data_IF_902737323341
#
_entry.id   IF_902737323341
#
_cell.length_a   1.000
_cell.length_b   1.000
_cell.length_c   1.000
_cell.angle_alpha   90.00
_cell.angle_beta   90.00
_cell.angle_gamma   90.00
#
_symmetry.space_group_name_H-M   'P 1'
#
loop_
_entity.id
_entity.type
_entity.pdbx_description
1 polymer ?
#
# COMPACT_ATOMS: atom_id res chain seq x y z
N UNK A 1 -14.62 -50.72 -33.77
CA UNK A 1 -15.85 -50.33 -34.67
C UNK A 1 -16.56 -49.50 -33.82
N UNK A 2 -17.03 -49.95 -32.48
CA UNK A 2 -18.05 -49.72 -31.74
C UNK A 2 -17.64 -48.40 -31.11
N UNK A 3 -16.09 -48.34 -30.92
CA UNK A 3 -15.54 -47.01 -30.00
C UNK A 3 -15.77 -45.94 -31.09
N UNK A 4 -15.59 -46.06 -32.57
CA UNK A 4 -15.22 -45.03 -33.43
C UNK A 4 -16.87 -44.29 -33.98
N UNK A 5 -17.56 -45.13 -33.42
CA UNK A 5 -18.84 -44.91 -33.85
C UNK A 5 -19.88 -43.96 -32.77
N UNK A 6 -19.23 -44.49 -31.50
CA UNK A 6 -19.53 -43.80 -30.63
C UNK A 6 -19.10 -42.36 -30.24
N UNK A 7 -17.78 -41.76 -30.74
CA UNK A 7 -16.90 -41.09 -30.93
C UNK A 7 -16.21 -40.47 -29.97
N UNK A 8 -15.99 -41.68 -29.32
CA UNK A 8 -14.98 -41.83 -28.05
C UNK A 8 -13.49 -41.74 -27.59
N UNK A 9 -12.89 -41.58 -29.44
CA UNK A 9 -11.68 -41.66 -29.70
C UNK A 9 -11.36 -40.30 -29.35
N UNK A 10 -12.24 -38.75 -29.36
CA UNK A 10 -11.51 -37.49 -29.09
C UNK A 10 -10.38 -37.77 -27.60
N UNK A 11 -9.90 -38.06 -28.29
CA UNK A 11 -8.45 -37.84 -27.34
C UNK A 11 -8.33 -35.82 -27.14
N UNK A 12 -9.31 -35.75 -26.39
CA UNK A 12 -9.08 -34.08 -26.25
C UNK A 12 -7.61 -34.03 -26.05
N UNK A 13 -6.53 -33.50 -27.11
CA UNK A 13 -5.66 -33.37 -26.73
C UNK A 13 -5.74 -31.28 -26.14
N UNK A 14 -6.19 -31.59 -24.57
CA UNK A 14 -5.89 -30.56 -23.61
C UNK A 14 -5.00 -29.85 -24.11
N UNK A 15 -4.70 -28.46 -24.54
CA UNK A 15 -3.58 -28.06 -25.38
C UNK A 15 -2.71 -27.65 -23.64
N UNK A 16 -1.61 -28.41 -23.95
CA UNK A 16 -0.15 -28.25 -23.11
C UNK A 16 -0.12 -27.50 -22.71
N UNK A 17 -0.79 -26.74 -21.38
CA UNK A 17 -0.30 -25.64 -20.46
C UNK A 17 1.11 -25.83 -20.24
N UNK A 18 1.45 -25.08 -21.37
CA UNK A 18 3.21 -24.23 -21.06
C UNK A 18 3.49 -23.88 -20.28
N UNK A 19 2.45 -23.41 -18.95
CA UNK A 19 3.27 -22.51 -18.15
C UNK A 19 3.38 -23.04 -16.67
N UNK A 20 4.51 -22.42 -16.27
CA UNK A 20 5.72 -23.27 -15.18
C UNK A 20 4.29 -23.67 -13.88
N UNK A 21 4.16 -24.54 -13.51
CA UNK A 21 3.80 -24.68 -12.01
C UNK A 21 4.83 -24.43 -10.91
N UNK A 22 4.05 -24.18 -10.24
CA UNK A 22 4.99 -23.37 -8.50
C UNK A 22 4.55 -24.68 -7.89
N UNK A 23 5.18 -24.73 -6.75
CA UNK A 23 5.79 -25.90 -6.54
C UNK A 23 4.76 -25.36 -4.85
N UNK A 24 4.40 -26.18 -4.19
CA UNK A 24 4.38 -25.53 -2.61
C UNK A 24 5.02 -24.81 -2.01
N UNK A 25 6.87 -25.37 -1.95
CA UNK A 25 7.17 -25.03 -1.14
C UNK A 25 8.02 -23.59 -1.68
N UNK A 26 7.48 -23.19 -2.86
CA UNK A 26 7.86 -22.14 -3.38
C UNK A 26 6.40 -20.85 -3.13
N UNK A 27 5.65 -21.50 -3.16
CA UNK A 27 4.70 -21.05 -2.93
C UNK A 27 4.44 -20.12 -1.13
N UNK A 28 5.23 -21.44 -0.66
CA UNK A 28 5.52 -20.99 0.96
C UNK A 28 6.43 -20.10 1.55
N UNK A 29 7.31 -20.39 0.41
CA UNK A 29 8.73 -19.03 0.28
C UNK A 29 7.94 -17.58 -0.11
N UNK A 30 7.42 -17.69 -1.07
CA UNK A 30 6.98 -16.56 -1.61
C UNK A 30 5.60 -15.73 -0.19
N UNK A 31 4.70 -16.76 0.21
CA UNK A 31 3.87 -15.98 1.21
C UNK A 31 4.80 -15.90 2.58
N UNK A 32 5.67 -16.48 2.94
CA UNK A 32 6.30 -16.17 4.09
C UNK A 32 7.44 -14.65 3.75
N UNK A 33 8.01 -14.03 2.38
CA UNK A 33 8.77 -13.57 2.34
C UNK A 33 7.92 -12.01 2.20
N UNK A 34 6.71 -12.44 1.16
CA UNK A 34 5.50 -11.22 1.81
C UNK A 34 5.52 -10.62 3.11
N UNK A 35 4.89 -11.56 4.31
CA UNK A 35 4.95 -11.63 5.31
C UNK A 35 5.94 -10.20 5.66
N UNK A 36 7.18 -10.90 5.70
CA UNK A 36 8.29 -9.93 6.16
C UNK A 36 8.33 -8.66 5.63
N UNK A 37 7.87 -8.52 3.97
CA UNK A 37 7.62 -7.80 3.35
C UNK A 37 6.82 -6.65 3.88
N UNK A 38 5.82 -6.97 4.44
CA UNK A 38 4.53 -6.44 5.04
C UNK A 38 5.51 -5.63 6.11
N UNK A 39 5.62 -6.55 7.12
CA UNK A 39 6.77 -6.09 8.18
C UNK A 39 7.67 -4.90 7.89
N UNK A 40 8.38 -5.31 7.43
CA UNK A 40 9.91 -3.97 6.88
C UNK A 40 8.88 -2.73 6.44
N UNK A 41 7.92 -2.88 5.56
CA UNK A 41 7.73 -1.89 4.89
C UNK A 41 6.72 -1.18 6.12
N UNK A 42 6.21 -1.60 7.17
CA UNK A 42 5.48 -1.07 8.04
C UNK A 42 6.30 -0.21 8.99
N UNK A 43 7.41 -0.96 9.66
CA UNK A 43 8.28 -0.57 10.14
C UNK A 43 8.99 0.66 9.57
N UNK A 44 9.69 0.62 8.34
CA UNK A 44 10.34 1.87 7.51
C UNK A 44 9.14 3.27 7.97
N UNK A 45 7.79 2.73 7.34
CA UNK A 45 6.92 4.12 7.44
C UNK A 45 6.92 4.38 8.96
N UNK A 46 6.64 3.42 10.21
CA UNK A 46 6.84 3.92 11.37
C UNK A 46 7.89 4.80 11.78
N UNK A 47 9.10 4.31 11.47
CA UNK A 47 10.46 5.49 11.67
C UNK A 47 10.57 6.62 10.91
N UNK A 48 9.53 6.65 9.90
CA UNK A 48 9.81 8.23 9.37
C UNK A 48 8.79 8.82 9.54
N UNK A 49 7.73 8.60 10.31
CA UNK A 49 6.70 9.29 10.99
C UNK A 49 7.03 9.37 12.56
N UNK A 50 7.73 7.89 13.37
CA UNK A 50 8.36 8.50 14.57
C UNK A 50 9.74 8.96 14.55
N UNK A 51 10.25 9.58 13.60
CA UNK A 51 11.58 10.73 13.49
C UNK A 51 11.61 11.79 14.09
N UNK A 52 10.22 12.59 14.33
CA UNK A 52 9.89 13.83 14.68
C UNK A 52 9.37 13.80 15.98
N UNK A 53 9.33 12.60 16.55
CA UNK A 53 9.36 12.44 17.95
C UNK A 53 10.23 12.79 18.90
N UNK A 54 11.76 12.88 18.26
CA UNK A 54 12.92 13.17 19.49
C UNK A 54 12.69 14.38 19.40
N UNK A 55 12.82 15.39 17.73
CA UNK A 55 12.83 16.72 17.38
C UNK A 55 11.86 17.55 18.44
N UNK A 56 10.53 16.73 18.13
CA UNK A 56 9.48 17.78 18.97
C UNK A 56 9.17 17.55 20.61
N UNK A 57 10.15 16.17 21.32
CA UNK A 57 10.28 15.60 22.27
C UNK A 57 11.18 16.82 22.95
N UNK A 58 12.27 17.44 22.22
CA UNK A 58 13.38 18.15 22.49
C UNK A 58 13.29 19.57 22.75
N UNK A 59 12.14 19.72 22.04
CA UNK A 59 11.96 21.31 22.25
C UNK A 59 10.94 21.72 23.43
N UNK A 60 10.86 20.91 23.91
CA UNK A 60 10.56 21.44 25.17
C UNK A 60 11.32 21.89 26.00
N UNK A 61 12.56 21.26 26.08
CA UNK A 61 13.70 22.08 26.87
C UNK A 61 14.58 22.88 26.48
N UNK A 62 14.34 23.75 27.30
CA UNK A 62 14.76 25.01 26.52
C UNK A 62 16.24 25.69 26.76
N UNK A 63 16.86 24.19 26.02
CA UNK A 63 18.74 23.96 25.59
C UNK A 63 18.62 23.81 24.38
N UNK A 64 19.83 24.71 23.65
CA UNK A 64 19.87 24.58 22.60
C UNK A 64 20.47 23.72 21.92
N UNK A 65 21.74 22.89 22.71
CA UNK A 65 22.06 21.33 22.46
C UNK A 65 21.29 20.30 22.49
N UNK A 66 20.21 20.00 23.39
CA UNK A 66 18.94 19.41 23.56
C UNK A 66 18.62 19.56 22.48
N UNK A 67 17.89 20.75 21.48
CA UNK A 67 17.39 20.58 20.07
C UNK A 67 18.06 20.71 19.11
N UNK A 68 19.34 20.57 19.05
CA UNK A 68 20.36 19.87 18.17
C UNK A 68 20.47 18.73 18.13
N UNK A 69 20.59 18.13 18.89
CA UNK A 69 20.57 16.24 19.29
C UNK A 69 18.93 15.86 18.72
N UNK A 70 18.15 16.28 19.14
CA UNK A 70 16.85 16.24 18.78
C UNK A 70 16.41 16.27 16.70
N UNK A 71 17.46 17.15 16.45
CA UNK A 71 17.26 17.03 15.01
C UNK A 71 18.34 16.16 14.44
N UNK A 72 19.44 16.24 14.79
CA UNK A 72 20.17 15.08 14.54
C UNK A 72 19.25 13.23 14.65
N UNK A 73 19.13 13.01 15.66
CA UNK A 73 18.36 11.95 15.88
C UNK A 73 17.33 11.99 14.44
N UNK A 74 16.27 12.87 14.50
CA UNK A 74 15.37 12.86 13.58
C UNK A 74 16.03 12.21 11.99
N UNK A 75 17.12 12.95 11.60
CA UNK A 75 17.85 12.64 10.44
C UNK A 75 18.22 11.49 10.19
N UNK A 76 19.01 10.60 11.45
CA UNK A 76 19.62 9.67 11.39
C UNK A 76 17.88 8.32 11.43
N UNK A 77 16.99 8.66 11.71
CA UNK A 77 16.14 7.80 12.40
C UNK A 77 15.78 7.69 10.53
N UNK A 78 15.07 8.55 10.12
CA UNK A 78 14.97 9.31 8.69
C UNK A 78 15.51 7.92 7.53
N UNK A 79 16.91 8.08 7.59
CA UNK A 79 18.28 7.34 7.16
C UNK A 79 18.01 5.78 7.41
N UNK A 80 17.38 5.68 8.72
CA UNK A 80 17.52 4.29 8.71
C UNK A 80 15.95 3.41 8.06
N UNK A 81 14.92 4.22 8.60
CA UNK A 81 13.80 4.01 7.61
C UNK A 81 13.55 3.80 5.94
N UNK A 82 14.19 4.90 5.41
CA UNK A 82 14.62 5.03 4.15
C UNK A 82 15.69 3.98 3.65
N UNK A 83 16.74 3.37 4.30
CA UNK A 83 17.39 2.34 4.48
C UNK A 83 16.63 0.85 4.14
N UNK A 84 15.66 0.65 5.16
CA UNK A 84 14.46 -0.36 5.04
C UNK A 84 13.94 -0.70 4.04
N UNK A 85 13.78 0.37 3.24
CA UNK A 85 12.41 0.25 1.76
C UNK A 85 13.70 -0.27 0.91
N UNK A 86 14.83 0.11 1.05
CA UNK A 86 15.61 -0.25 0.12
C UNK A 86 15.76 -1.95 0.07
N UNK A 87 16.27 -2.36 1.22
CA UNK A 87 16.03 -3.34 1.82
C UNK A 87 14.89 -4.23 1.22
N UNK A 88 13.62 -3.81 1.99
CA UNK A 88 12.64 -4.40 1.96
C UNK A 88 12.15 -4.57 0.30
N UNK A 89 12.35 -3.62 -0.44
CA UNK A 89 12.39 -4.36 -2.17
C UNK A 89 12.77 -4.76 -3.12
N UNK A 90 14.58 -4.97 -2.01
CA UNK A 90 14.88 -5.60 -2.82
C UNK A 90 15.05 -7.84 -2.25
N UNK A 91 14.04 -7.54 -1.48
CA UNK A 91 13.73 -9.07 -0.97
C UNK A 91 12.81 -9.51 -1.91
N UNK A 92 11.85 -8.58 -2.57
CA UNK A 92 10.90 -9.10 -3.03
C UNK A 92 11.02 -9.41 -4.65
N UNK A 93 12.31 -8.58 -5.16
CA UNK A 93 12.66 -8.79 -6.65
C UNK A 93 13.29 -10.44 -6.70
N UNK A 94 13.36 -11.19 -5.76
CA UNK A 94 13.63 -12.74 -6.29
C UNK A 94 12.61 -13.62 -6.66
N UNK A 95 11.37 -12.86 -6.69
CA UNK A 95 10.29 -13.41 -7.12
C UNK A 95 9.85 -13.00 -7.79
N UNK A 96 10.14 -11.63 -8.58
CA UNK A 96 9.93 -11.18 -10.01
C UNK A 96 9.75 -11.88 -10.62
N UNK A 97 9.99 -12.87 -11.36
CA UNK A 97 9.65 -14.11 -12.07
C UNK A 97 7.88 -14.60 -11.86
N UNK A 98 7.36 -14.63 -10.45
CA UNK A 98 6.01 -14.76 -10.44
C UNK A 98 5.39 -14.07 -11.34
N UNK A 99 5.30 -12.46 -11.21
CA UNK A 99 4.63 -11.22 -11.39
C UNK A 99 5.18 -11.48 -13.27
N UNK A 100 5.75 -12.10 -13.83
CA UNK A 100 6.13 -11.51 -14.87
C UNK A 100 6.11 -13.17 -15.75
N UNK A 101 6.32 -13.70 -15.55
CA UNK A 101 5.84 -15.32 -15.97
C UNK A 101 4.65 -15.97 -15.67
N UNK A 102 3.99 -16.45 -16.53
CA UNK A 102 2.63 -16.84 -16.56
C UNK A 102 2.92 -18.33 -15.83
N UNK A 103 2.54 -18.43 -14.63
CA UNK A 103 2.82 -19.54 -13.38
C UNK A 103 1.31 -19.96 -13.06
N UNK A 104 1.16 -21.18 -12.52
CA UNK A 104 -0.16 -21.59 -12.48
C UNK A 104 0.42 -22.37 -10.89
N UNK A 105 -0.47 -22.47 -10.24
CA UNK A 105 -0.39 -23.34 -8.96
C UNK A 105 -1.22 -24.58 -8.88
N UNK A 106 -0.97 -25.42 -8.53
CA UNK A 106 -1.25 -26.70 -7.91
C UNK A 106 -2.68 -26.50 -6.96
N UNK A 107 -3.52 -27.48 -7.01
CA UNK A 107 -5.07 -27.39 -6.04
C UNK A 107 -4.45 -28.08 -4.67
N UNK A 108 -3.46 -28.21 -4.67
CA UNK A 108 -3.28 -28.63 -3.41
C UNK A 108 -2.14 -27.41 -2.57
N UNK A 109 -2.09 -26.59 -3.24
CA UNK A 109 -1.39 -25.15 -3.26
C UNK A 109 -2.44 -24.30 -3.18
N UNK A 110 -3.35 -24.04 -3.74
CA UNK A 110 -4.55 -23.19 -3.45
C UNK A 110 -4.75 -23.61 -2.06
N UNK A 111 -5.62 -24.52 -1.71
CA UNK A 111 -5.55 -24.71 -0.30
C UNK A 111 -5.46 -24.23 0.62
N UNK A 112 -4.19 -24.04 0.82
CA UNK A 112 -2.67 -24.05 1.49
C UNK A 112 -3.01 -22.63 1.82
N UNK A 113 -3.03 -21.66 0.69
CA UNK A 113 -2.68 -19.89 0.21
C UNK A 113 -4.09 -19.84 1.04
N UNK A 114 -5.44 -20.14 0.56
CA UNK A 114 -6.54 -19.82 0.87
C UNK A 114 -6.90 -19.86 2.21
N UNK A 115 -6.30 -21.46 3.02
CA UNK A 115 -6.07 -20.94 4.91
C UNK A 115 -5.64 -19.90 5.37
N UNK A 116 -4.57 -19.97 4.42
CA UNK A 116 -3.29 -19.02 5.06
C UNK A 116 -3.94 -17.23 4.88
N UNK A 117 -4.78 -17.21 4.06
CA UNK A 117 -5.28 -15.79 3.43
C UNK A 117 -6.37 -15.78 4.52
N UNK A 118 -6.80 -16.41 4.83
CA UNK A 118 -8.21 -16.41 6.07
C UNK A 118 -7.24 -15.79 7.14
N UNK A 119 -6.49 -16.67 8.04
CA UNK A 119 -5.96 -16.52 8.95
C UNK A 119 -5.53 -15.33 9.19
N UNK A 120 -4.41 -14.50 7.85
CA UNK A 120 -3.83 -13.36 7.99
C UNK A 120 -4.86 -12.26 7.54
N UNK A 121 -6.30 -12.41 7.03
CA UNK A 121 -7.50 -11.65 6.92
C UNK A 121 -8.25 -11.08 8.43
N UNK A 122 -8.24 -11.97 8.87
CA UNK A 122 -8.72 -12.03 10.69
C UNK A 122 -7.73 -10.63 11.15
N UNK A 123 -6.24 -10.79 10.93
CA UNK A 123 -5.16 -10.23 11.77
C UNK A 123 -5.09 -9.13 10.83
N UNK A 124 -5.82 -8.61 9.74
CA UNK A 124 -5.36 -7.44 8.87
C UNK A 124 -6.55 -6.56 9.14
N UNK A 125 -7.98 -7.20 9.31
CA UNK A 125 -9.29 -6.73 9.55
C UNK A 125 -8.78 -5.88 11.01
N UNK A 126 -8.20 -6.56 12.12
CA UNK A 126 -7.78 -6.02 13.60
C UNK A 126 -6.97 -5.10 13.50
N UNK A 127 -6.13 -5.37 13.02
CA UNK A 127 -4.98 -4.22 12.50
C UNK A 127 -5.10 -3.23 12.36
N UNK A 128 -5.97 -3.24 11.37
CA UNK A 128 -6.38 -1.90 10.34
C UNK A 128 -7.70 -1.95 11.21
N UNK A 129 -8.61 -1.61 12.26
CA UNK A 129 -9.23 -1.00 12.88
C UNK A 129 -8.67 -0.59 13.76
N UNK A 130 -7.88 -1.08 14.44
CA UNK A 130 -7.16 -0.99 15.98
C UNK A 130 -6.16 0.27 15.77
N UNK A 131 -5.55 0.30 14.50
CA UNK A 131 -5.04 1.16 13.79
C UNK A 131 -5.71 2.98 13.82
N UNK A 132 -6.35 2.38 12.96
CA UNK A 132 -7.53 3.63 12.95
C UNK A 132 -8.30 4.02 14.06
N UNK A 133 -8.60 3.65 15.28
CA UNK A 133 -9.02 3.82 16.03
C UNK A 133 -7.75 4.63 17.16
N UNK A 134 -6.48 4.32 16.80
CA UNK A 134 -5.17 4.62 17.54
C UNK A 134 -5.04 5.98 16.96
N UNK A 135 -5.02 6.03 15.59
CA UNK A 135 -5.08 7.65 15.18
C UNK A 135 -6.47 8.52 15.45
N UNK A 136 -7.62 8.22 15.59
CA UNK A 136 -8.27 8.85 16.24
C UNK A 136 -8.24 9.45 17.59
N UNK A 137 -7.76 8.41 18.38
CA UNK A 137 -7.42 8.52 20.32
C UNK A 137 -6.15 9.60 20.03
N UNK A 138 -5.23 9.68 18.87
CA UNK A 138 -4.21 10.69 19.24
C UNK A 138 -4.58 11.55 19.51
N UNK A 139 -5.63 12.49 19.12
CA UNK A 139 -5.80 13.71 19.29
C UNK A 139 -6.03 13.91 20.84
N UNK A 140 -6.05 13.25 21.82
CA UNK A 140 -6.86 13.45 23.43
C UNK A 140 -5.34 13.77 23.93
N UNK A 141 -4.12 13.36 23.74
CA UNK A 141 -3.03 13.86 24.46
C UNK A 141 -2.73 15.34 24.44
N UNK A 142 -2.54 15.81 23.05
CA UNK A 142 -2.80 17.21 22.28
C UNK A 142 -3.39 18.05 22.98
N UNK A 143 -4.87 17.83 23.03
CA UNK A 143 -6.05 18.47 23.49
C UNK A 143 -5.98 18.39 25.22
N UNK A 144 -5.77 17.68 25.61
CA UNK A 144 -5.66 17.14 27.48
C UNK A 144 -4.20 18.41 27.68
N UNK A 145 -3.22 18.25 27.04
CA UNK A 145 -1.49 18.90 27.38
C UNK A 145 -2.51 20.43 27.42
N UNK A 146 -2.69 20.87 26.17
CA UNK A 146 -2.93 22.07 25.81
C UNK A 146 -4.41 23.26 26.85
N UNK A 147 -4.96 22.40 27.86
CA UNK A 147 -5.24 22.69 28.70
C UNK A 147 -5.23 22.50 30.09
N UNK A 148 -3.89 22.14 30.04
CA UNK A 148 -3.04 22.27 31.76
C UNK A 148 -1.89 23.22 31.64
N UNK A 149 -2.29 24.32 32.43
CA UNK A 149 -1.28 25.89 32.61
C UNK A 149 0.34 25.19 33.10
N UNK A 150 0.30 24.14 32.32
CA UNK A 150 2.61 23.93 32.81
C UNK A 150 2.79 24.37 31.42
N UNK A 151 3.86 25.40 31.64
CA UNK A 151 4.92 25.40 31.15
C UNK A 151 5.28 24.28 30.01
N UNK A 152 5.80 24.50 29.06
CA UNK A 152 6.56 23.48 27.86
C UNK A 152 5.50 21.90 27.34
N UNK A 153 4.37 22.01 28.40
CA UNK A 153 3.66 20.54 28.17
C UNK A 153 3.07 20.58 26.64
N UNK A 154 2.55 21.30 25.88
CA UNK A 154 2.14 21.22 24.48
C UNK A 154 3.07 20.60 23.60
N UNK A 155 4.48 20.86 24.04
CA UNK A 155 5.68 20.25 22.96
C UNK A 155 5.14 18.56 23.09
N UNK A 156 5.29 18.29 24.78
CA UNK A 156 5.18 16.94 24.75
C UNK A 156 4.07 15.94 24.24
N UNK A 157 2.86 17.03 24.41
CA UNK A 157 1.52 16.40 24.10
C UNK A 157 1.58 16.37 22.33
N UNK A 158 2.22 17.40 21.71
CA UNK A 158 2.34 17.06 20.52
C UNK A 158 3.26 15.56 20.28
N UNK A 159 4.67 15.33 21.22
CA UNK A 159 5.34 14.40 20.75
C UNK A 159 4.48 13.23 20.81
N UNK A 160 3.75 12.97 22.40
CA UNK A 160 3.04 11.96 21.99
C UNK A 160 1.74 11.73 21.17
N UNK A 161 1.11 12.77 20.87
CA UNK A 161 0.24 12.18 19.68
C UNK A 161 0.70 11.68 18.47
N UNK A 162 1.94 12.29 17.88
CA UNK A 162 3.14 12.10 17.08
C UNK A 162 3.26 10.39 17.35
N UNK A 163 3.92 10.26 18.36
CA UNK A 163 4.35 8.50 18.52
C UNK A 163 3.07 7.53 18.68
N UNK A 164 1.59 8.40 19.04
CA UNK A 164 0.59 7.15 18.61
C UNK A 164 0.40 7.01 16.98
N UNK A 165 0.36 8.19 16.67
CA UNK A 165 0.16 7.86 14.90
C UNK A 165 0.82 6.78 14.37
N UNK A 166 2.12 7.12 14.97
CA UNK A 166 3.11 6.21 13.78
C UNK A 166 3.10 5.19 14.42
N UNK A 167 2.15 4.56 15.83
CA UNK A 167 1.78 2.80 16.34
C UNK A 167 0.63 2.69 15.13
N UNK A 168 -0.31 3.62 14.93
CA UNK A 168 -1.43 3.44 14.40
C UNK A 168 -1.42 3.62 12.81
N UNK A 169 -0.50 4.43 12.27
CA UNK A 169 -0.13 4.07 10.66
C UNK A 169 0.94 2.46 10.32
N UNK A 170 1.77 2.22 11.57
CA UNK A 170 2.24 0.47 11.62
C UNK A 170 1.29 -0.17 11.66
N UNK A 171 0.53 0.08 12.21
CA UNK A 171 -0.90 -1.43 12.33
C UNK A 171 -1.75 -1.41 10.68
N UNK A 172 -1.88 0.03 10.37
CA UNK A 172 -2.88 0.37 8.93
C UNK A 172 -2.17 0.11 8.03
N UNK A 173 -0.84 0.00 7.72
CA UNK A 173 0.20 -0.39 6.48
C UNK A 173 0.33 -1.60 6.66
N UNK A 174 0.61 -2.75 7.86
CA UNK A 174 0.70 -3.77 7.99
C UNK A 174 -0.25 -4.35 7.63
N UNK A 175 -1.33 -4.24 7.93
CA UNK A 175 -2.54 -5.01 7.63
C UNK A 175 -3.02 -4.74 6.65
N UNK A 176 -2.52 -4.14 5.79
CA UNK A 176 -3.28 -3.66 4.43
C UNK A 176 -2.35 -4.64 3.25
N UNK A 177 -0.55 -4.59 4.27
CA UNK A 177 -0.12 -5.72 2.77
C UNK A 177 0.15 -6.89 3.58
N UNK A 178 -0.37 -7.53 4.45
CA UNK A 178 -0.64 -8.99 5.22
C UNK A 178 -0.99 -9.96 3.90
N UNK A 179 -2.28 -9.63 3.58
CA UNK A 179 -2.53 -10.44 2.94
C UNK A 179 -2.20 -10.83 1.20
N UNK A 180 -1.30 -9.24 0.75
CA UNK A 180 -1.34 -9.01 -0.86
C UNK A 180 -0.45 -10.21 -1.38
N UNK A 181 0.05 -11.01 -0.57
CA UNK A 181 0.89 -12.35 -1.27
C UNK A 181 0.25 -13.25 -1.70
N UNK A 182 -0.80 -13.71 -0.65
CA UNK A 182 -1.92 -14.43 -0.90
C UNK A 182 -2.70 -14.41 -2.10
N UNK A 183 -3.39 -13.14 -1.64
CA UNK A 183 -3.85 -12.15 -3.19
C UNK A 183 -3.00 -12.45 -4.34
N UNK A 184 -2.07 -12.25 -4.71
CA UNK A 184 -0.83 -12.46 -5.62
C UNK A 184 -1.29 -14.01 -6.43
N UNK A 185 -1.10 -14.99 -5.24
CA UNK A 185 -0.66 -16.15 -5.70
C UNK A 185 -2.18 -17.07 -6.64
N UNK A 186 -3.41 -16.40 -5.62
CA UNK A 186 -4.51 -16.81 -6.12
C UNK A 186 -4.80 -16.29 -7.42
N UNK A 187 -4.60 -15.17 -7.73
CA UNK A 187 -4.59 -14.43 -8.86
C UNK A 187 -4.18 -14.90 -10.02
N UNK A 188 -2.61 -16.25 -10.08
CA UNK A 188 -2.37 -17.12 -10.95
C UNK A 188 -3.66 -17.56 -11.78
N UNK A 189 -4.60 -18.74 -11.09
CA UNK A 189 -4.87 -19.39 -11.94
C UNK A 189 -6.24 -19.08 -12.26
N UNK A 190 -6.57 -17.27 -12.69
CA UNK A 190 -7.54 -16.70 -13.15
C UNK A 190 -9.06 -17.17 -12.58
N UNK A 191 -9.64 -17.38 -13.90
CA UNK A 191 -11.53 -17.62 -13.26
C UNK A 191 -11.56 -19.43 -13.42
N UNK A 192 -10.57 -20.62 -13.45
CA UNK A 192 -10.88 -21.73 -13.29
C UNK A 192 -10.87 -21.90 -12.37
N UNK A 193 -10.91 -21.65 -10.87
CA UNK A 193 -10.67 -22.37 -9.70
C UNK A 193 -11.72 -21.57 -8.64
N UNK A 194 -12.79 -22.43 -8.41
CA UNK A 194 -14.50 -22.39 -7.44
C UNK A 194 -13.22 -21.20 -6.62
N UNK A 195 -13.80 -20.24 -6.37
CA UNK A 195 -13.12 -19.31 -5.17
C UNK A 195 -12.13 -18.61 -5.38
N UNK A 196 -11.67 -18.53 -6.30
CA UNK A 196 -10.28 -17.73 -7.04
C UNK A 196 -10.85 -16.55 -7.24
N UNK A 197 -9.77 -15.73 -6.21
CA UNK A 197 -9.68 -14.18 -6.75
C UNK A 197 -9.71 -13.88 -8.24
N UNK A 198 -10.94 -13.31 -8.98
CA UNK A 198 -10.51 -12.62 -10.10
C UNK A 198 -9.43 -11.68 -11.01
N UNK A 199 -8.47 -12.00 -10.88
CA UNK A 199 -7.47 -10.78 -11.22
C UNK A 199 -8.72 -9.89 -11.43
N UNK A 200 -9.05 -8.97 -10.91
CA UNK A 200 -9.14 -7.89 -11.00
C UNK A 200 -8.59 -7.17 -12.49
N UNK A 201 -8.73 -7.57 -13.33
CA UNK A 201 -7.89 -6.97 -14.56
C UNK A 201 -7.80 -5.52 -14.19
N UNK A 202 -6.96 -4.89 -13.75
CA UNK A 202 -6.72 -3.43 -13.76
C UNK A 202 -7.51 -3.02 -15.53
N UNK A 203 -8.68 -2.64 -15.18
CA UNK A 203 -9.33 -2.07 -16.47
C UNK A 203 -8.33 -0.84 -16.33
N UNK A 204 -7.67 -0.95 -17.16
CA UNK A 204 -6.87 0.34 -17.66
C UNK A 204 -8.04 0.97 -18.72
N UNK A 205 -8.27 2.16 -17.68
CA UNK A 205 -9.53 3.24 -18.37
C UNK A 205 -8.76 3.32 -19.90
N UNK A 206 -9.36 2.78 -20.63
CA UNK A 206 -8.78 2.99 -22.27
C UNK A 206 -9.82 4.26 -22.30
N UNK A 207 -8.50 5.23 -23.00
CA UNK A 207 -9.74 6.31 -23.18
C UNK A 207 -9.38 6.89 -24.56
N UNK A 208 -10.24 7.15 -24.97
CA UNK A 208 -10.60 7.64 -26.43
C UNK A 208 -9.73 7.97 -27.75
N UNK A 209 -8.49 8.39 -27.40
CA UNK A 209 -7.44 8.91 -28.06
C UNK A 209 -5.34 8.52 -27.35
N UNK A 210 -4.52 8.26 -27.77
CA UNK A 210 -3.40 8.69 -26.97
C UNK A 210 -3.33 9.46 -26.15
N UNK A 211 -3.46 11.14 -26.88
CA UNK A 211 -4.09 12.16 -26.32
C UNK A 211 -4.71 12.46 -25.34
N UNK A 212 -5.80 11.77 -24.61
CA UNK A 212 -6.34 11.56 -23.79
C UNK A 212 -5.43 10.69 -22.62
N UNK A 213 -4.65 9.41 -23.23
CA UNK A 213 -4.06 8.93 -21.99
C UNK A 213 -3.00 9.69 -21.28
N UNK A 214 -2.39 10.58 -22.49
CA UNK A 214 -0.94 11.53 -22.01
C UNK A 214 -1.76 12.92 -21.29
N UNK A 215 -2.71 13.47 -21.12
CA UNK A 215 -3.17 13.97 -20.60
C UNK A 215 -3.66 13.72 -19.23
N UNK A 216 -4.13 12.72 -19.40
CA UNK A 216 -4.46 11.87 -17.78
C UNK A 216 -3.10 11.33 -16.81
N UNK A 217 -2.49 11.04 -17.50
CA UNK A 217 -1.35 10.62 -16.86
C UNK A 217 -0.14 11.79 -16.36
N UNK A 218 -0.38 13.09 -17.14
CA UNK A 218 0.25 14.16 -16.50
C UNK A 218 -0.43 15.10 -15.85
N UNK A 219 -1.68 15.06 -15.45
CA UNK A 219 -2.60 15.77 -15.01
C UNK A 219 -2.21 15.89 -13.47
N UNK A 220 -2.05 14.81 -12.18
CA UNK A 220 -1.83 14.87 -11.02
C UNK A 220 -0.41 15.45 -10.99
N UNK A 221 0.60 15.32 -11.87
CA UNK A 221 2.07 16.13 -11.69
C UNK A 221 2.03 17.61 -11.90
N UNK A 222 1.10 17.49 -12.88
CA UNK A 222 0.83 19.60 -13.01
C UNK A 222 0.40 20.00 -11.98
N UNK A 223 -0.82 19.15 -11.46
CA UNK A 223 -1.59 19.87 -10.42
C UNK A 223 -0.47 20.35 -9.11
N UNK A 224 0.09 18.83 -8.80
CA UNK A 224 1.25 19.12 -7.62
C UNK A 224 2.32 20.27 -7.70
N UNK A 225 2.70 20.29 -9.27
CA UNK A 225 3.58 21.52 -9.31
C UNK A 225 2.80 23.13 -9.59
N UNK A 226 1.51 23.43 -9.57
CA UNK A 226 0.81 24.30 -9.34
C UNK A 226 0.54 24.69 -8.23
N UNK A 227 0.48 23.37 -7.48
CA UNK A 227 0.05 23.76 -6.00
C UNK A 227 1.47 24.18 -4.73
N UNK A 228 2.56 23.55 -5.28
CA UNK A 228 3.78 23.79 -5.19
C UNK A 228 4.01 25.22 -5.31
N UNK A 229 3.92 25.48 -6.43
CA UNK A 229 4.60 26.68 -6.77
C UNK A 229 3.56 27.92 -5.93
N UNK A 230 2.04 27.99 -6.11
CA UNK A 230 1.00 28.29 -5.58
C UNK A 230 1.01 28.78 -3.89
N UNK A 231 1.74 27.88 -3.46
CA UNK A 231 1.88 27.88 -2.01
C UNK A 231 3.29 28.44 -1.27
N UNK A 232 4.10 28.24 -2.05
CA UNK A 232 5.55 29.05 -2.30
C UNK A 232 5.48 30.63 -2.20
N UNK A 233 4.87 30.84 -3.29
CA UNK A 233 4.80 32.15 -3.86
C UNK A 233 4.03 33.03 -2.61
N UNK A 234 2.67 32.14 -2.23
CA UNK A 234 1.85 32.88 -1.23
C UNK A 234 1.83 32.65 -0.13
N UNK A 235 2.88 31.80 0.74
CA UNK A 235 2.57 30.85 1.79
C UNK A 235 1.29 30.55 2.92
N UNK A 236 0.55 30.54 1.77
CA UNK A 236 -0.96 29.92 2.50
C UNK A 236 -1.10 29.00 2.10
N UNK A 237 -0.39 28.24 2.86
CA UNK A 237 -0.38 26.87 2.65
C UNK A 237 -2.35 25.90 3.07
N UNK A 238 -3.14 27.04 4.12
CA UNK A 238 -4.21 26.44 4.31
C UNK A 238 -5.09 26.85 3.27
N UNK A 239 -4.77 27.92 2.59
CA UNK A 239 -5.87 27.97 1.18
C UNK A 239 -5.20 27.36 0.39
N UNK A 240 -4.25 27.61 -0.10
CA UNK A 240 -3.95 26.40 -1.41
C UNK A 240 -4.17 25.07 -1.33
N UNK A 241 -4.67 24.30 -0.42
CA UNK A 241 -5.11 23.14 -0.51
C UNK A 241 -6.14 23.04 -0.63
N UNK A 242 -7.19 23.72 -0.88
CA UNK A 242 -8.45 23.82 -1.92
C UNK A 242 -8.24 23.49 -3.44
N UNK A 243 -6.99 23.86 -3.83
CA UNK A 243 -6.53 23.55 -5.46
C UNK A 243 -6.81 21.79 -5.59
N UNK A 244 -6.59 21.16 -4.57
CA UNK A 244 -6.54 19.77 -4.49
C UNK A 244 -8.13 19.20 -4.66
N UNK A 245 -8.93 19.94 -4.11
CA UNK A 245 -10.51 19.73 -3.95
C UNK A 245 -11.00 19.96 -5.65
N UNK A 246 -10.56 21.20 -5.74
CA UNK A 246 -11.57 21.48 -7.67
C UNK A 246 -10.96 20.49 -8.77
N UNK A 247 -8.92 20.57 -8.75
CA UNK A 247 -8.56 19.07 -9.43
C UNK A 247 -9.04 17.99 -9.02
N UNK A 248 -9.17 17.78 -8.01
CA UNK A 248 -10.21 15.99 -7.80
C UNK A 248 -11.58 16.24 -9.03
N UNK A 249 -12.61 17.31 -8.57
CA UNK A 249 -13.69 17.33 -9.51
C UNK A 249 -13.10 18.09 -11.25
N UNK A 250 -12.73 18.26 -11.50
CA UNK A 250 -11.90 18.38 -13.06
C UNK A 250 -11.60 17.28 -13.20
N UNK A 251 -10.27 16.59 -12.56
CA UNK A 251 -10.07 15.17 -13.13
C UNK A 251 -11.47 14.09 -12.99
N UNK A 252 -11.79 13.63 -12.10
CA UNK A 252 -13.52 13.34 -12.10
C UNK A 252 -14.51 13.59 -13.43
N UNK A 253 -14.41 15.11 -13.72
CA UNK A 253 -14.73 15.28 -15.04
C UNK A 253 -14.24 15.11 -16.86
N UNK A 254 -12.95 14.95 -16.69
CA UNK A 254 -12.05 14.61 -18.06
C UNK A 254 -12.30 13.01 -18.00
N UNK A 255 -11.80 12.15 -16.95
CA UNK A 255 -12.36 11.04 -16.41
C UNK A 255 -13.29 10.30 -17.12
N UNK A 256 -14.36 11.07 -17.14
CA UNK A 256 -15.82 10.98 -17.43
C UNK A 256 -16.36 11.00 -18.95
N UNK A 257 -15.26 12.17 -19.62
CA UNK A 257 -15.69 12.77 -20.78
C UNK A 257 -14.72 11.80 -21.86
N UNK A 258 -13.39 11.69 -21.17
CA UNK A 258 -12.47 10.75 -22.04
C UNK A 258 -12.46 9.15 -22.24
N UNK A 259 -13.41 8.49 -20.67
CA UNK A 259 -13.46 7.09 -20.82
C UNK A 259 -14.13 6.43 -22.32
N UNK A 260 -13.16 5.59 -22.84
CA UNK A 260 -14.56 4.89 -24.35
C UNK A 260 -15.19 4.16 -23.52
N UNK A 261 -16.44 4.27 -23.74
CA UNK A 261 -17.93 3.58 -23.20
C UNK A 261 -18.33 2.56 -24.50
N UNK A 262 -17.68 2.19 -25.56
CA UNK A 262 -18.04 2.25 -26.43
C UNK A 262 -18.02 0.22 -26.40
N UNK A 263 -17.72 -0.24 -25.89
CA UNK A 263 -17.68 -1.83 -25.23
C UNK A 263 -18.02 -2.30 -24.03
N UNK A 264 -19.30 -2.02 -23.51
CA UNK A 264 -19.87 -1.97 -22.33
C UNK A 264 -21.43 -3.24 -22.64
N UNK A 265 -21.29 -3.38 -23.98
CA UNK A 265 -22.73 -4.57 -24.62
C UNK A 265 -21.47 -6.16 -24.68
#
# INVERSE_FOLDING_TARGET
ELAETLGLNRQSSAPVDNRRTLTQDEARSFVSAGSRHAFLTALGVFLCIFSVVPAAACSAFHNNFLQTMGTVALFIIVACGGGIFIITNSLMNKFDYIKKHECIIDYATVGYVQDKKEQLRNISIVCRTLGIIMCIISFVPAAVFDVIPIQDLDDIGGAAMICIVSVGVFLIVFGSMAETSCKTLLALNGDNVAGSYVKKENKEVRYINNTATTIMSVFWPTVTCIYLSASFITFAWALTWVIWLVAAVIHAIFKSILKDDSREV
#
